data_IF_107330483199
#
_entry.id   IF_107330483199
#
_cell.length_a   1.000
_cell.length_b   1.000
_cell.length_c   1.000
_cell.angle_alpha   90.00
_cell.angle_beta   90.00
_cell.angle_gamma   90.00
#
_symmetry.space_group_name_H-M   'P 1'
#
loop_
_entity.id
_entity.type
_entity.pdbx_description
1 polymer ?
#
# COMPACT_ATOMS: atom_id res chain seq x y z
N UNK A 1 -0.72 0.16 -9.87
CA UNK A 1 -1.91 0.37 -11.45
C UNK A 1 -1.03 -0.20 -12.45
N UNK A 2 -2.05 -1.62 -12.67
CA UNK A 2 -1.45 -2.63 -13.45
C UNK A 2 -1.59 -2.51 -15.19
N UNK A 3 -2.67 -2.78 -15.33
CA UNK A 3 -3.40 -2.42 -16.50
C UNK A 3 -4.77 -1.15 -16.38
N UNK A 4 -4.47 -0.20 -17.72
CA UNK A 4 -5.93 0.60 -17.93
C UNK A 4 -6.50 -0.11 -19.32
N UNK A 5 -7.86 0.37 -19.01
CA UNK A 5 -8.74 -0.49 -19.73
C UNK A 5 -9.24 0.09 -20.48
N UNK A 6 -9.24 1.73 -20.44
CA UNK A 6 -9.92 2.71 -21.28
C UNK A 6 -9.47 2.36 -22.79
N UNK A 7 -10.09 2.32 -23.74
CA UNK A 7 -10.08 1.97 -25.20
C UNK A 7 -9.85 3.45 -25.85
N UNK A 8 -9.88 4.68 -25.63
CA UNK A 8 -9.36 5.68 -26.00
C UNK A 8 -8.70 6.90 -24.67
N UNK A 9 -7.76 7.83 -25.42
CA UNK A 9 -6.92 8.65 -25.21
C UNK A 9 -7.68 8.86 -24.07
N UNK A 10 -8.65 10.21 -24.13
CA UNK A 10 -9.60 10.45 -23.22
C UNK A 10 -9.89 10.10 -21.93
N UNK A 11 -10.36 8.41 -21.99
CA UNK A 11 -10.37 7.59 -20.84
C UNK A 11 -9.42 7.52 -20.24
N UNK A 12 -8.38 7.08 -20.88
CA UNK A 12 -6.96 6.86 -20.42
C UNK A 12 -6.30 7.49 -19.31
N UNK A 13 -6.07 9.24 -19.73
CA UNK A 13 -6.16 10.09 -19.06
C UNK A 13 -7.13 10.42 -17.93
N UNK A 14 -8.12 10.18 -17.58
CA UNK A 14 -9.51 9.75 -16.71
C UNK A 14 -9.04 8.95 -15.68
N UNK A 15 -8.60 7.84 -16.00
CA UNK A 15 -8.28 6.39 -15.26
C UNK A 15 -6.81 6.91 -14.49
N UNK A 16 -5.74 7.28 -15.02
CA UNK A 16 -4.64 7.67 -15.00
C UNK A 16 -4.76 8.42 -13.61
N UNK A 17 -5.50 9.66 -13.43
CA UNK A 17 -5.83 10.94 -12.79
C UNK A 17 -6.87 10.22 -11.25
N UNK A 18 -7.45 9.42 -11.47
CA UNK A 18 -8.69 8.56 -10.83
C UNK A 18 -7.63 7.62 -9.99
N UNK A 19 -6.84 7.65 -10.16
CA UNK A 19 -5.81 6.25 -10.01
C UNK A 19 -4.50 7.23 -8.87
N UNK A 20 -3.93 8.40 -9.73
CA UNK A 20 -3.11 9.00 -8.84
C UNK A 20 -4.17 9.77 -7.76
N UNK A 21 -5.74 10.15 -7.66
CA UNK A 21 -6.11 10.26 -6.81
C UNK A 21 -6.53 9.91 -5.40
N UNK A 22 -6.85 8.65 -6.42
CA UNK A 22 -6.97 7.62 -4.80
C UNK A 22 -5.75 6.88 -4.10
N UNK A 23 -4.46 7.41 -4.82
CA UNK A 23 -3.04 7.17 -4.34
C UNK A 23 -2.92 7.57 -3.29
N UNK A 24 -3.09 9.00 -3.89
CA UNK A 24 -3.05 10.25 -2.87
C UNK A 24 -3.23 10.22 -1.90
N UNK A 25 -4.94 9.94 -1.46
CA UNK A 25 -6.03 10.12 -0.48
C UNK A 25 -5.36 9.07 0.48
N UNK A 26 -4.89 8.07 0.01
CA UNK A 26 -5.07 6.75 1.15
C UNK A 26 -3.39 7.28 1.71
N UNK A 27 -2.70 7.78 0.66
CA UNK A 27 -1.57 7.96 1.33
C UNK A 27 -1.43 9.67 2.56
N UNK A 28 -2.74 10.52 2.16
CA UNK A 28 -2.67 11.99 3.31
C UNK A 28 -3.25 11.08 4.19
N UNK A 29 -4.32 10.07 4.08
CA UNK A 29 -5.00 9.53 5.67
C UNK A 29 -3.89 8.59 6.41
N UNK A 30 -3.02 8.01 5.82
CA UNK A 30 -1.81 7.60 6.59
C UNK A 30 -1.24 8.86 7.06
N UNK A 31 -0.76 9.96 6.51
CA UNK A 31 0.00 10.67 7.23
C UNK A 31 -0.80 11.39 7.85
N UNK A 32 -2.18 11.89 8.22
CA UNK A 32 -2.90 11.90 9.06
C UNK A 32 -2.65 11.35 10.38
N UNK A 33 -2.87 9.81 10.17
CA UNK A 33 -3.08 9.01 11.49
C UNK A 33 -1.68 8.54 12.11
N UNK A 34 -0.01 8.95 10.85
CA UNK A 34 0.79 9.44 11.63
C UNK A 34 1.04 10.02 12.39
N UNK A 35 0.51 11.62 12.17
CA UNK A 35 0.89 12.94 12.92
C UNK A 35 0.32 12.53 14.10
N UNK A 36 -0.92 12.06 13.90
CA UNK A 36 -2.45 11.80 15.29
C UNK A 36 -1.38 11.13 16.58
N UNK A 37 -0.24 9.82 15.98
CA UNK A 37 0.24 9.34 16.83
C UNK A 37 1.17 8.89 16.77
N UNK A 38 2.53 9.85 16.46
CA UNK A 38 3.50 9.88 16.37
C UNK A 38 4.29 9.04 15.81
N UNK A 39 3.41 7.90 15.13
CA UNK A 39 4.18 7.06 14.47
C UNK A 39 5.28 7.53 12.60
N UNK A 40 5.68 6.58 12.20
CA UNK A 40 6.56 6.86 10.99
C UNK A 40 5.50 6.60 10.13
N UNK A 41 5.09 7.33 9.23
CA UNK A 41 4.20 7.05 8.17
C UNK A 41 4.78 5.38 7.35
N UNK A 42 5.69 5.12 6.73
CA UNK A 42 6.35 3.97 6.45
C UNK A 42 6.03 2.98 7.14
N UNK A 43 6.02 2.87 8.76
CA UNK A 43 5.47 1.94 9.16
C UNK A 43 3.99 1.00 9.06
N UNK A 44 3.31 1.99 8.74
CA UNK A 44 1.54 2.19 8.25
C UNK A 44 0.74 1.20 7.14
N UNK A 45 0.64 0.30 7.51
CA UNK A 45 -0.17 -0.54 6.24
C UNK A 45 -1.03 0.06 5.10
N UNK A 46 -0.38 0.31 3.83
CA UNK A 46 -1.22 1.05 2.65
C UNK A 46 -2.20 -0.11 2.15
N UNK A 47 -2.24 -1.33 2.26
CA UNK A 47 -3.45 -2.33 2.04
C UNK A 47 -4.39 -2.36 3.36
N UNK A 48 -4.02 -1.66 4.76
CA UNK A 48 -4.71 -2.17 5.76
C UNK A 48 -5.61 -0.55 5.40
N UNK A 49 -4.89 0.53 5.32
CA UNK A 49 -5.92 1.82 4.99
C UNK A 49 -6.73 1.55 3.76
N UNK A 50 -6.57 0.98 2.93
CA UNK A 50 -7.25 0.32 2.21
C UNK A 50 -8.49 0.11 2.12
N UNK A 51 -8.31 -1.46 3.25
CA UNK A 51 -9.71 -2.01 3.50
C UNK A 51 -9.92 -1.17 4.40
N UNK A 52 -9.20 -0.45 5.53
CA UNK A 52 -10.10 0.43 6.35
C UNK A 52 -11.20 1.43 5.68
N UNK A 53 -10.65 2.19 4.95
CA UNK A 53 -11.56 3.03 4.49
C UNK A 53 -12.53 2.81 3.40
N UNK A 54 -12.46 1.66 2.59
CA UNK A 54 -13.43 0.71 1.80
C UNK A 54 -14.49 0.11 2.64
N UNK A 55 -14.14 -0.53 4.04
CA UNK A 55 -15.30 -0.65 5.01
C UNK A 55 -15.67 0.69 5.41
N UNK A 56 -15.50 1.74 5.80
CA UNK A 56 -16.11 3.06 6.01
C UNK A 56 -16.87 3.64 5.12
N UNK A 57 -16.46 3.51 3.52
CA UNK A 57 -17.13 3.82 2.59
C UNK A 57 -18.44 3.83 2.51
N UNK A 58 -19.30 2.89 2.95
CA UNK A 58 -20.55 3.19 2.90
C UNK A 58 -21.74 3.87 3.32
N UNK A 59 -21.02 4.03 5.06
CA UNK A 59 -21.16 4.98 6.10
C UNK A 59 -20.51 6.28 5.39
N UNK A 60 -19.87 6.18 4.88
CA UNK A 60 -19.19 7.97 5.09
C UNK A 60 -19.60 8.71 3.28
N UNK A 61 -20.28 7.83 2.34
CA UNK A 61 -20.85 8.30 0.96
C UNK A 61 -22.16 7.97 0.70
N UNK A 62 -22.90 7.76 2.09
CA UNK A 62 -24.25 7.28 2.05
C UNK A 62 -24.76 8.27 2.11
N UNK A 63 -25.92 8.49 1.26
CA UNK A 63 -26.96 10.28 0.72
C UNK A 63 -27.49 10.39 2.63
N UNK A 64 -27.60 11.52 2.79
CA UNK A 64 -28.49 11.45 4.18
C UNK A 64 -27.62 11.41 5.34
N UNK A 65 -26.66 10.59 5.29
CA UNK A 65 -25.48 10.72 6.75
C UNK A 65 -25.30 11.84 7.44
N UNK A 66 -25.62 12.08 8.77
CA UNK A 66 -25.06 13.45 9.43
C UNK A 66 -23.94 13.15 9.53
N UNK A 67 -23.05 14.56 9.25
CA UNK A 67 -21.77 15.21 9.24
C UNK A 67 -20.90 14.48 10.08
N UNK A 68 -21.86 14.41 11.60
CA UNK A 68 -20.87 14.28 12.75
C UNK A 68 -20.59 12.63 12.72
N UNK A 69 -21.66 11.86 12.24
CA UNK A 69 -21.32 10.33 11.89
C UNK A 69 -20.43 10.20 11.33
N UNK A 70 -20.22 10.66 9.86
CA UNK A 70 -19.31 10.41 8.89
C UNK A 70 -17.83 11.39 9.70
N UNK A 71 -18.11 11.84 10.55
CA UNK A 71 -16.41 12.21 11.43
C UNK A 71 -15.94 11.23 12.04
N UNK A 72 -16.99 10.93 12.61
CA UNK A 72 -16.80 9.71 14.37
C UNK A 72 -16.00 8.35 13.57
N UNK A 73 -16.67 7.97 11.90
CA UNK A 73 -16.49 7.55 11.41
C UNK A 73 -14.76 7.04 10.62
N UNK A 74 -14.29 8.28 10.17
CA UNK A 74 -13.41 9.16 9.70
C UNK A 74 -12.70 8.96 11.03
N UNK A 75 -12.71 9.55 11.93
CA UNK A 75 -11.79 9.25 13.08
C UNK A 75 -11.44 8.23 13.75
N UNK A 76 -12.54 6.77 13.69
CA UNK A 76 -12.31 5.27 13.74
C UNK A 76 -11.31 5.52 12.74
N UNK A 77 -11.52 5.44 11.49
CA UNK A 77 -10.29 4.90 10.49
C UNK A 77 -8.78 5.17 10.92
N UNK A 78 -8.83 6.50 11.27
CA UNK A 78 -7.62 6.97 11.37
C UNK A 78 -6.82 6.55 13.01
N UNK A 79 -7.97 6.15 13.73
CA UNK A 79 -7.33 5.46 14.90
C UNK A 79 -6.91 3.89 14.62
N UNK A 80 -7.94 3.21 13.66
CA UNK A 80 -7.50 1.71 13.43
C UNK A 80 -6.23 1.72 12.74
N UNK A 81 -5.97 2.66 11.72
CA UNK A 81 -4.70 3.00 10.65
C UNK A 81 -3.40 3.00 11.78
N UNK A 82 -3.39 3.97 12.52
CA UNK A 82 -2.39 4.36 12.86
C UNK A 82 -1.83 2.99 13.64
N UNK A 83 -2.62 1.86 14.37
CA UNK A 83 -2.42 0.82 15.03
C UNK A 83 -2.15 -0.15 14.11
N UNK A 84 -2.25 -0.13 12.61
CA UNK A 84 -1.65 -1.16 11.48
C UNK A 84 -0.33 -0.78 11.22
N UNK A 85 0.09 -0.99 11.96
CA UNK A 85 1.69 -1.28 11.61
C UNK A 85 2.07 -2.64 10.79
N UNK A 86 3.23 -1.84 9.45
CA UNK A 86 3.78 -3.49 9.32
C UNK A 86 4.90 -4.00 10.05
N UNK A 87 5.03 -5.25 10.17
CA UNK A 87 5.80 -5.99 11.29
C UNK A 87 7.26 -5.78 10.61
N UNK A 88 8.04 -5.00 11.73
CA UNK A 88 10.03 -4.89 11.79
C UNK A 88 10.12 -6.24 11.29
N UNK A 89 10.59 -6.84 10.26
CA UNK A 89 11.72 -7.72 9.93
C UNK A 89 13.15 -7.17 9.26
N UNK A 90 14.12 -7.36 10.45
CA UNK A 90 15.37 -6.34 10.05
C UNK A 90 15.97 -7.28 9.46
N UNK A 91 15.84 -8.56 9.45
CA UNK A 91 16.86 -9.96 9.11
C UNK A 91 16.03 -10.41 7.92
N UNK A 92 15.30 -9.80 7.17
CA UNK A 92 14.71 -10.48 6.17
C UNK A 92 15.64 -9.85 4.80
N UNK A 93 16.51 -10.43 4.59
CA UNK A 93 17.34 -10.44 2.83
C UNK A 93 16.80 -12.12 2.59
N UNK A 94 15.93 -11.16 1.40
CA UNK A 94 15.70 -12.44 0.37
C UNK A 94 16.16 -12.05 -0.92
N UNK A 95 17.10 -13.21 -1.30
CA UNK A 95 17.73 -12.44 -2.64
C UNK A 95 16.86 -12.64 -3.90
N UNK A 96 16.83 -11.26 -4.72
CA UNK A 96 16.03 -11.08 -5.73
C UNK A 96 16.14 -12.24 -7.19
N UNK A 97 15.48 -13.44 -6.42
CA UNK A 97 16.34 -14.78 -7.54
C UNK A 97 15.39 -15.45 -7.56
N UNK A 98 14.79 -16.13 -8.65
CA UNK A 98 13.87 -16.99 -9.21
C UNK A 98 14.18 -17.84 -9.15
N UNK A 99 13.29 -19.57 -8.78
CA UNK A 99 13.77 -21.07 -9.21
C UNK A 99 13.54 -21.37 -10.64
N UNK A 100 12.02 -20.45 -10.91
CA UNK A 100 11.46 -21.06 -12.41
C UNK A 100 12.04 -20.08 -13.55
N UNK A 101 11.21 -20.71 -14.77
CA UNK A 101 11.69 -19.66 -16.26
C UNK A 101 11.66 -18.18 -16.23
N UNK A 102 12.32 -17.26 -17.01
CA UNK A 102 13.23 -16.20 -16.63
C UNK A 102 12.02 -15.66 -17.75
N UNK A 103 11.75 -13.97 -17.41
CA UNK A 103 11.48 -13.05 -18.44
C UNK A 103 12.39 -11.45 -17.28
N UNK A 104 13.25 -11.72 -16.35
CA UNK A 104 13.68 -10.06 -15.67
C UNK A 104 14.24 -10.68 -14.41
N UNK A 105 14.52 -11.77 -13.68
CA UNK A 105 15.47 -11.81 -12.67
C UNK A 105 16.05 -12.76 -12.66
N UNK A 106 17.19 -12.77 -11.93
CA UNK A 106 18.23 -13.82 -11.70
C UNK A 106 18.19 -14.99 -11.09
N UNK A 107 18.32 -16.30 -11.83
CA UNK A 107 18.18 -17.50 -11.47
C UNK A 107 18.93 -17.85 -10.18
N UNK A 108 18.21 -18.74 -8.65
CA UNK A 108 18.39 -19.11 -8.08
C UNK A 108 19.24 -20.38 -8.04
N UNK A 109 20.66 -19.99 -8.14
CA UNK A 109 21.73 -21.09 -8.55
C UNK A 109 22.28 -22.02 -6.81
N UNK A 110 22.08 -20.78 -5.71
CA UNK A 110 22.45 -21.51 -4.81
C UNK A 110 21.58 -21.64 -3.48
N UNK A 111 21.51 -21.99 -2.58
CA UNK A 111 20.91 -21.87 -1.32
C UNK A 111 20.78 -20.37 -0.65
N UNK A 112 19.25 -20.02 -0.18
CA UNK A 112 19.29 -18.45 0.05
C UNK A 112 20.59 -17.80 1.34
N UNK A 113 20.92 -18.86 1.92
CA UNK A 113 21.60 -18.92 3.41
C UNK A 113 22.89 -18.72 2.27
N UNK A 114 23.39 -19.16 0.96
CA UNK A 114 24.64 -18.68 0.97
C UNK A 114 24.36 -16.64 0.63
N UNK A 115 23.64 -16.45 -0.17
CA UNK A 115 23.52 -14.99 -0.41
C UNK A 115 23.04 -14.02 0.86
N UNK A 116 22.51 -14.50 1.56
CA UNK A 116 22.48 -14.23 2.95
C UNK A 116 24.10 -13.77 3.96
N UNK A 117 24.80 -14.73 3.64
CA UNK A 117 26.25 -14.95 3.94
C UNK A 117 27.01 -13.75 3.37
N UNK A 118 26.97 -13.86 2.14
CA UNK A 118 27.82 -13.36 1.22
C UNK A 118 27.33 -12.00 0.39
N UNK A 119 26.11 -11.51 0.19
CA UNK A 119 25.58 -10.85 -0.42
C UNK A 119 25.10 -11.48 -1.90
N UNK A 120 24.88 -10.66 -2.12
CA UNK A 120 24.58 -10.69 -4.01
C UNK A 120 24.48 -9.91 -4.72
N UNK A 121 25.64 -9.39 -5.23
CA UNK A 121 26.29 -8.05 -5.79
C UNK A 121 25.81 -8.34 -7.35
N UNK A 122 25.03 -9.44 -7.93
CA UNK A 122 24.82 -9.74 -9.29
C UNK A 122 23.51 -10.03 -9.43
N UNK A 123 22.62 -9.65 -8.32
CA UNK A 123 21.21 -9.06 -8.28
C UNK A 123 20.68 -7.78 -9.44
N UNK A 124 19.99 -8.78 -10.44
CA UNK A 124 19.25 -8.11 -11.50
C UNK A 124 17.61 -8.18 -11.27
#
# INVERSE_FOLDING_TARGET
MDVLRGRSVDVVRKELLVHATAYNLIRILMWEAARASGRDVRRLSFAGTLDRLRRAGPLVLAAGTPRRQVREALALVLACVSRDLVPARPERFEPRRVKRRPKGYSRLTKPRAHYRRHGDPECR
#
